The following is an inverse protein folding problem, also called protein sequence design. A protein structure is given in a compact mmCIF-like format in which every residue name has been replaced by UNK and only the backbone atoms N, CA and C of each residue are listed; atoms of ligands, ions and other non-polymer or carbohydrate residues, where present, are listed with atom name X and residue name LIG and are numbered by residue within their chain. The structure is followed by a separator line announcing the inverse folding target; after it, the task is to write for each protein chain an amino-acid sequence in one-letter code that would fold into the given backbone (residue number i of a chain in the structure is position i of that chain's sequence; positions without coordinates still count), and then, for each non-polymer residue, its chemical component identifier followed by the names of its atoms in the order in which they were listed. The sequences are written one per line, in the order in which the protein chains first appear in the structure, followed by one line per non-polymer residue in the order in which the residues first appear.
data_IF_094270079281
#
_entry.id   IF_094270079281
#
_cell.length_a   1.000
_cell.length_b   1.000
_cell.length_c   1.000
_cell.angle_alpha   90.00
_cell.angle_beta   90.00
_cell.angle_gamma   90.00
#
_symmetry.space_group_name_H-M   'P 1'
#
loop_
_entity.id
_entity.type
_entity.pdbx_description
1 polymer ?
#
# COMPACT_ATOMS: atom_id res chain seq x y z
N UNK A 1 44.47 53.86 8.12
CA UNK A 1 43.15 53.07 8.85
C UNK A 1 42.19 52.60 7.87
N UNK A 2 41.84 51.65 7.33
CA UNK A 2 40.81 51.10 6.47
C UNK A 2 40.56 49.88 7.22
N UNK A 3 39.19 49.80 8.20
CA UNK A 3 38.50 48.26 8.14
C UNK A 3 37.38 47.62 7.54
N UNK A 4 38.24 46.64 6.74
CA UNK A 4 37.80 45.61 5.94
C UNK A 4 36.54 44.83 6.97
N UNK A 5 35.53 44.75 6.62
CA UNK A 5 34.33 44.50 7.03
C UNK A 5 34.22 42.71 6.11
N UNK A 6 34.85 42.06 6.89
CA UNK A 6 34.54 40.73 5.58
C UNK A 6 32.48 40.02 6.70
N UNK A 7 31.64 39.93 5.55
CA UNK A 7 30.53 39.77 5.80
C UNK A 7 31.11 37.99 5.04
N UNK A 8 30.93 36.82 6.30
CA UNK A 8 30.89 35.39 5.89
C UNK A 8 29.00 34.93 6.07
N UNK A 9 28.81 35.13 4.71
CA UNK A 9 27.42 34.72 4.03
C UNK A 9 27.25 33.21 4.40
N UNK A 10 27.72 32.51 5.63
CA UNK A 10 27.14 31.13 5.97
C UNK A 10 25.85 30.07 4.95
N UNK A 11 25.87 29.53 3.90
CA UNK A 11 24.60 29.21 3.57
C UNK A 11 24.44 27.91 4.95
N UNK A 12 23.71 27.78 5.08
CA UNK A 12 23.15 26.36 5.86
C UNK A 12 22.21 25.96 4.84
N UNK A 13 22.38 24.51 4.48
CA UNK A 13 21.83 23.62 3.58
C UNK A 13 21.20 22.93 4.51
N UNK A 14 19.74 22.92 4.91
CA UNK A 14 18.69 22.91 5.43
C UNK A 14 18.07 21.46 5.20
N UNK A 15 18.51 20.13 5.05
CA UNK A 15 18.78 19.09 4.66
C UNK A 15 16.98 18.35 4.98
N UNK A 16 16.51 18.63 4.58
CA UNK A 16 15.05 17.69 5.37
C UNK A 16 15.50 16.33 4.80
N UNK A 17 15.88 15.27 5.86
CA UNK A 17 16.30 14.11 5.64
C UNK A 17 14.89 13.20 6.67
N UNK A 18 13.85 13.43 5.17
CA UNK A 18 13.14 12.34 5.60
C UNK A 18 13.46 11.17 6.09
N UNK A 19 13.03 10.48 7.53
CA UNK A 19 13.05 9.21 7.11
C UNK A 19 12.87 8.08 6.27
N UNK A 20 13.67 7.39 5.69
CA UNK A 20 13.34 6.16 5.38
C UNK A 20 12.76 5.27 6.12
N UNK A 21 11.88 3.78 6.55
CA UNK A 21 11.85 3.29 6.94
C UNK A 21 12.47 1.78 6.57
N UNK A 22 12.67 1.63 5.54
CA UNK A 22 13.26 0.58 4.74
C UNK A 22 12.00 -0.55 4.26
N UNK A 23 12.55 -1.43 3.83
CA UNK A 23 11.80 -2.19 3.93
C UNK A 23 10.69 -2.95 4.78
N UNK A 24 9.52 -2.77 4.79
CA UNK A 24 8.51 -3.17 6.08
C UNK A 24 7.26 -4.56 5.42
N UNK A 25 8.48 -5.03 6.60
CA UNK A 25 6.96 -7.06 6.02
C UNK A 25 5.92 -6.93 6.99
N UNK A 26 4.79 -6.83 6.48
CA UNK A 26 3.23 -6.65 6.88
C UNK A 26 3.31 -8.67 7.29
N UNK A 27 3.60 -8.91 6.62
CA UNK A 27 3.13 -10.63 6.53
C UNK A 27 4.15 -11.12 6.00
N UNK A 28 4.94 -12.07 6.36
CA UNK A 28 5.74 -13.63 6.00
C UNK A 28 5.15 -14.84 5.95
N UNK A 29 4.61 -15.27 4.97
CA UNK A 29 3.73 -16.57 4.78
C UNK A 29 5.21 -17.51 5.25
N UNK A 30 6.17 -17.66 5.16
CA UNK A 30 7.16 -18.56 5.13
C UNK A 30 6.98 -19.17 6.69
N UNK A 31 6.26 -17.99 7.89
CA UNK A 31 6.51 -18.54 8.99
C UNK A 31 5.13 -19.57 9.34
N UNK A 32 5.86 -20.76 9.53
CA UNK A 32 4.59 -22.16 10.07
C UNK A 32 4.03 -21.74 10.93
N UNK A 33 2.07 -21.70 10.90
CA UNK A 33 1.09 -21.79 11.48
C UNK A 33 1.15 -20.03 11.90
N UNK A 34 0.99 -19.30 11.22
CA UNK A 34 0.56 -18.07 11.35
C UNK A 34 0.12 -17.42 9.59
N UNK A 35 -1.26 -16.96 10.39
CA UNK A 35 -1.65 -16.19 9.45
C UNK A 35 -1.43 -14.50 9.71
N UNK A 36 -1.95 -13.89 8.92
CA UNK A 36 -1.45 -12.47 9.11
C UNK A 36 -1.62 -11.72 10.29
N UNK A 37 -2.64 -11.86 10.91
CA UNK A 37 -3.35 -11.48 12.21
C UNK A 37 -2.58 -12.04 13.40
N UNK A 38 -1.78 -13.09 12.96
CA UNK A 38 -0.49 -13.37 14.17
C UNK A 38 0.74 -12.66 14.12
N UNK A 39 0.84 -12.22 12.59
CA UNK A 39 1.78 -11.02 12.99
C UNK A 39 1.19 -9.50 12.69
N UNK A 40 1.74 -8.69 11.83
CA UNK A 40 1.85 -7.56 12.11
C UNK A 40 0.68 -6.37 11.44
N UNK A 41 -0.56 -7.76 11.29
CA UNK A 41 -1.69 -6.66 10.45
C UNK A 41 -2.68 -7.23 11.29
N UNK A 42 -3.78 -6.75 11.05
CA UNK A 42 -5.25 -6.97 12.22
C UNK A 42 -6.27 -8.45 11.20
N UNK A 43 -6.78 -8.83 12.02
CA UNK A 43 -7.51 -9.54 11.43
C UNK A 43 -9.44 -8.77 11.67
N UNK A 44 -10.23 -8.76 10.49
CA UNK A 44 -11.71 -8.37 11.08
C UNK A 44 -12.64 -8.76 9.87
N UNK A 45 -13.69 -8.85 10.87
CA UNK A 45 -14.97 -9.64 9.80
C UNK A 45 -16.03 -9.52 10.40
N UNK A 46 -16.83 -9.06 9.20
CA UNK A 46 -18.11 -8.04 9.67
C UNK A 46 -19.29 -8.40 8.96
N UNK A 47 -20.42 -8.88 9.17
CA UNK A 47 -22.22 -8.84 8.86
C UNK A 47 -22.74 -7.92 9.03
N UNK A 48 -23.05 -7.38 8.06
CA UNK A 48 -24.10 -5.86 8.15
C UNK A 48 -25.78 -6.75 9.28
N UNK A 49 -25.88 -7.85 9.09
CA UNK A 49 -26.83 -8.58 9.47
C UNK A 49 -27.02 -8.96 11.12
N UNK A 50 -25.65 -8.88 11.48
CA UNK A 50 -24.84 -9.59 12.94
C UNK A 50 -25.16 -10.72 13.06
N UNK A 51 -25.22 -10.95 11.95
CA UNK A 51 -25.41 -12.68 11.94
C UNK A 51 -23.77 -13.73 11.98
N UNK A 52 -23.74 -15.01 12.50
CA UNK A 52 -22.86 -15.52 12.81
C UNK A 52 -21.80 -15.42 11.58
N UNK A 53 -20.68 -14.43 12.26
CA UNK A 53 -19.72 -14.70 10.78
C UNK A 53 -18.94 -16.08 10.55
N UNK A 54 -19.00 -16.23 9.16
CA UNK A 54 -18.95 -17.61 8.04
C UNK A 54 -17.68 -17.33 7.71
N UNK A 55 -16.52 -16.45 7.65
CA UNK A 55 -15.62 -15.89 6.80
C UNK A 55 -14.61 -16.70 7.99
N UNK A 56 -13.47 -17.63 7.22
CA UNK A 56 -12.30 -18.04 7.95
C UNK A 56 -11.00 -17.44 6.89
N UNK A 57 -9.86 -17.99 7.71
CA UNK A 57 -8.82 -18.15 7.56
C UNK A 57 -7.87 -19.21 7.86
N UNK A 58 -7.25 -19.42 6.89
CA UNK A 58 -5.77 -20.76 7.43
C UNK A 58 -4.65 -20.70 6.74
N UNK A 59 -4.06 -20.83 7.82
CA UNK A 59 -2.31 -21.31 7.08
C UNK A 59 -1.91 -22.15 6.67
N UNK A 60 -1.18 -22.83 5.40
CA UNK A 60 -1.03 -23.81 4.79
C UNK A 60 -0.13 -24.02 3.70
N UNK A 61 0.62 -24.67 3.81
CA UNK A 61 2.04 -25.10 2.39
C UNK A 61 2.66 -23.65 2.10
N UNK A 62 2.65 -22.53 3.35
CA UNK A 62 3.59 -21.41 2.93
C UNK A 62 2.28 -20.49 2.48
N UNK A 63 0.93 -20.30 2.32
CA UNK A 63 -0.27 -19.22 2.26
C UNK A 63 -0.98 -19.01 3.46
N UNK A 64 -1.95 -18.20 3.41
CA UNK A 64 -2.96 -18.19 4.17
C UNK A 64 -3.73 -18.10 3.38
N UNK A 65 -4.88 -18.96 3.59
CA UNK A 65 -6.12 -18.97 2.71
C UNK A 65 -7.05 -18.01 3.46
N UNK A 66 -7.73 -16.87 2.99
CA UNK A 66 -9.02 -15.92 3.67
C UNK A 66 -9.99 -16.34 2.82
N UNK A 67 -11.13 -16.84 2.99
CA UNK A 67 -12.56 -17.63 2.93
C UNK A 67 -13.47 -16.70 3.07
N UNK A 68 -13.94 -15.59 2.42
CA UNK A 68 -15.31 -15.14 2.43
C UNK A 68 -16.79 -15.44 1.64
N UNK A 69 -16.74 -16.54 1.10
CA UNK A 69 -17.79 -17.49 0.22
C UNK A 69 -18.89 -18.65 1.29
N UNK A 70 -18.88 -18.25 2.16
CA UNK A 70 -19.14 -18.57 3.51
C UNK A 70 -20.82 -17.38 3.08
N UNK A 71 -20.66 -16.84 3.29
CA UNK A 71 -22.16 -15.54 3.13
C UNK A 71 -21.37 -14.58 2.31
N UNK A 72 -21.92 -14.00 1.07
CA UNK A 72 -21.60 -12.79 0.38
C UNK A 72 -21.89 -11.57 0.88
N UNK A 73 -22.97 -11.60 1.86
CA UNK A 73 -23.01 -10.24 2.53
C UNK A 73 -21.72 -10.12 3.71
N UNK A 74 -20.91 -10.79 4.24
CA UNK A 74 -19.77 -10.97 4.77
C UNK A 74 -18.97 -9.71 4.33
N UNK A 75 -18.24 -9.13 4.84
CA UNK A 75 -16.81 -8.56 4.54
C UNK A 75 -15.90 -9.63 5.37
N UNK A 76 -14.46 -9.15 5.26
CA UNK A 76 -13.25 -9.70 6.17
C UNK A 76 -12.32 -9.15 5.44
N UNK A 77 -11.14 -9.05 6.07
CA UNK A 77 -9.97 -8.94 5.59
C UNK A 77 -8.66 -8.55 6.84
N UNK A 78 -7.39 -8.27 6.44
CA UNK A 78 -6.26 -7.53 7.02
C UNK A 78 -5.96 -6.07 6.78
N UNK A 79 -5.83 -5.71 8.09
CA UNK A 79 -5.49 -4.18 8.21
C UNK A 79 -4.21 -3.99 8.64
N UNK A 80 -3.83 -2.98 8.34
CA UNK A 80 -2.56 -2.67 9.02
C UNK A 80 -3.11 -1.48 10.28
N UNK A 81 -4.37 -1.12 10.21
CA UNK A 81 -4.72 -0.14 11.66
C UNK A 81 -6.27 -1.03 12.03
N UNK A 82 -6.74 -1.14 13.36
CA UNK A 82 -7.60 -1.25 14.07
C UNK A 82 -8.63 -0.65 14.09
N UNK A 83 -9.66 -0.68 12.88
CA UNK A 83 -10.61 0.43 12.53
C UNK A 83 -11.49 0.71 13.58
N UNK A 84 -11.94 -0.44 14.34
CA UNK A 84 -12.86 -0.54 15.73
C UNK A 84 -12.27 -0.23 17.16
N UNK A 85 -11.29 -0.43 17.53
CA UNK A 85 -10.42 0.24 18.50
C UNK A 85 -9.57 1.02 18.17
N UNK A 86 -9.45 1.89 17.40
CA UNK A 86 -8.83 3.07 16.55
C UNK A 86 -7.49 2.67 17.36
N UNK A 87 -6.97 1.95 17.18
CA UNK A 87 -5.14 0.91 17.26
C UNK A 87 -4.47 1.15 16.30
N UNK A 88 -3.39 2.10 16.89
CA UNK A 88 -1.89 2.53 15.45
C UNK A 88 -1.88 1.31 15.29
N UNK A 89 -0.96 1.00 13.63
CA UNK A 89 -0.55 0.03 13.18
C UNK A 89 0.48 -0.98 14.22
N UNK A 90 0.33 -2.07 14.18
CA UNK A 90 1.51 -3.08 15.19
C UNK A 90 2.94 -2.63 14.42
N UNK A 91 3.18 -2.47 13.44
CA UNK A 91 4.35 -1.75 12.89
C UNK A 91 4.25 -0.48 12.67
N UNK A 92 4.78 0.69 12.44
CA UNK A 92 4.64 2.10 11.77
C UNK A 92 5.36 1.16 10.44
N UNK A 93 4.40 1.72 9.72
CA UNK A 93 4.91 2.03 7.69
C UNK A 93 4.59 3.85 8.18
N UNK A 94 5.30 4.16 6.61
CA UNK A 94 5.15 5.25 6.19
C UNK A 94 4.70 5.48 4.44
N UNK A 95 4.03 5.91 4.02
CA UNK A 95 3.33 5.88 2.52
C UNK A 95 3.24 7.16 2.47
N UNK A 96 4.78 7.65 1.80
CA UNK A 96 4.92 8.97 1.24
C UNK A 96 4.90 8.35 -0.06
N UNK A 97 3.57 8.92 -0.69
CA UNK A 97 3.67 8.65 -2.64
C UNK A 97 4.26 9.69 -3.37
N UNK A 98 4.99 10.74 -2.27
CA UNK A 98 6.29 12.22 -3.04
C UNK A 98 7.62 11.37 -2.91
N UNK A 99 8.14 12.43 -4.13
CA UNK A 99 9.37 11.96 -4.06
C UNK A 99 9.87 10.43 -4.42
N UNK A 100 9.86 9.91 -3.90
CA UNK A 100 10.75 8.31 -4.27
C UNK A 100 9.65 7.23 -5.34
N UNK A 101 8.24 7.54 -3.95
CA UNK A 101 7.25 6.75 -4.01
C UNK A 101 7.41 5.44 -3.11
N UNK A 102 6.55 4.82 -3.05
CA UNK A 102 6.48 3.40 -2.40
C UNK A 102 5.88 1.89 -3.04
N UNK A 103 6.05 1.30 -3.08
CA UNK A 103 5.24 -0.26 -3.70
C UNK A 103 4.98 -0.65 -2.52
N UNK A 104 3.51 -1.27 -2.64
CA UNK A 104 2.94 -2.61 -1.55
C UNK A 104 3.36 -3.61 -2.43
N UNK A 105 4.26 -4.37 -2.26
CA UNK A 105 4.33 -5.82 -2.32
C UNK A 105 3.49 -6.97 -2.18
N UNK A 106 2.90 -7.70 -3.14
CA UNK A 106 1.93 -8.91 -2.18
C UNK A 106 1.92 -9.77 -3.06
N UNK A 107 1.45 -11.34 -2.64
CA UNK A 107 1.55 -12.33 -3.38
C UNK A 107 -0.19 -13.09 -3.08
N UNK A 108 -0.58 -12.93 -3.91
CA UNK A 108 -1.54 -13.56 -4.26
C UNK A 108 -2.14 -14.27 -5.48
N UNK A 109 -3.27 -14.93 -5.01
CA UNK A 109 -4.29 -16.02 -6.31
C UNK A 109 -5.72 -15.89 -6.02
N UNK A 110 -6.98 -15.85 -6.40
CA UNK A 110 -8.23 -15.84 -6.71
C UNK A 110 -7.98 -16.91 -6.63
N UNK A 111 -8.56 -17.71 -5.66
CA UNK A 111 -9.14 -19.69 -6.31
C UNK A 111 -10.82 -19.14 -6.70
N UNK A 112 -11.63 -18.45 -6.04
CA UNK A 112 -12.71 -18.28 -6.29
C UNK A 112 -13.29 -17.21 -6.26
N UNK A 113 -14.18 -16.56 -6.96
CA UNK A 113 -14.46 -15.11 -6.69
C UNK A 113 -16.25 -15.53 -7.75
N UNK A 114 -17.43 -14.80 -6.67
CA UNK A 114 -18.39 -14.34 -6.95
C UNK A 114 -18.91 -12.63 -6.50
N UNK A 115 -19.54 -12.11 -7.60
CA UNK A 115 -19.54 -10.37 -7.45
C UNK A 115 -21.30 -10.35 -7.97
N UNK A 116 -21.77 -11.86 -7.92
CA UNK A 116 -23.67 -11.76 -8.27
C UNK A 116 -24.23 -10.65 -7.43
N UNK A 117 -23.59 -10.36 -6.63
CA UNK A 117 -24.35 -9.27 -5.60
C UNK A 117 -24.24 -7.97 -6.26
N UNK A 118 -22.99 -7.46 -7.17
CA UNK A 118 -22.96 -6.18 -7.64
C UNK A 118 -21.82 -5.69 -8.89
N UNK A 119 -21.79 -5.85 -9.93
CA UNK A 119 -20.98 -5.59 -10.81
C UNK A 119 -20.00 -4.64 -10.67
N UNK A 120 -20.01 -4.02 -9.27
CA UNK A 120 -18.87 -2.96 -9.23
C UNK A 120 -18.04 -3.32 -7.76
N UNK A 121 -18.16 -4.57 -7.48
CA UNK A 121 -17.66 -5.19 -6.13
C UNK A 121 -16.71 -6.58 -6.77
N UNK A 122 -15.73 -6.56 -5.95
CA UNK A 122 -14.91 -7.56 -6.07
C UNK A 122 -14.95 -8.60 -4.37
N UNK A 123 -14.78 -9.93 -4.90
CA UNK A 123 -14.26 -10.23 -3.26
C UNK A 123 -13.56 -10.21 -2.79
N UNK A 124 -12.13 -9.97 -3.97
CA UNK A 124 -10.90 -9.49 -3.15
C UNK A 124 -10.50 -8.31 -3.48
N UNK A 125 -10.52 -7.13 -2.84
CA UNK A 125 -9.62 -5.96 -2.70
C UNK A 125 -8.47 -5.66 -2.26
N UNK A 126 -7.79 -4.72 -2.62
CA UNK A 126 -6.17 -4.35 -2.36
C UNK A 126 -6.15 -2.87 -2.12
N UNK A 127 -6.56 -2.14 -0.96
CA UNK A 127 -6.65 -0.71 -1.00
C UNK A 127 -5.17 -0.39 -0.05
N UNK A 128 -4.56 0.73 -0.54
CA UNK A 128 -3.83 1.87 -0.63
C UNK A 128 -3.69 3.11 -0.65
N UNK A 129 -3.46 3.29 0.43
CA UNK A 129 -3.47 5.13 0.78
C UNK A 129 -2.31 5.74 1.39
N UNK A 130 -1.74 6.96 0.83
CA UNK A 130 -0.50 7.50 1.04
C UNK A 130 -1.14 8.30 2.33
N UNK A 131 -0.15 8.99 3.22
CA UNK A 131 -0.17 9.72 3.94
C UNK A 131 -0.86 10.83 3.95
N UNK A 132 -1.00 11.29 2.86
CA UNK A 132 -2.19 12.60 2.92
C UNK A 132 -3.40 11.93 1.62
N UNK A 133 -3.82 10.68 2.21
CA UNK A 133 -5.01 9.69 1.82
C UNK A 133 -5.32 9.59 0.26
N UNK A 134 -4.55 10.23 -0.94
CA UNK A 134 -4.04 9.68 -1.45
C UNK A 134 -3.98 8.42 -2.12
N UNK A 135 -4.48 7.36 -2.77
CA UNK A 135 -4.34 6.16 -3.01
C UNK A 135 -5.12 5.65 -4.00
N UNK A 136 -5.04 3.93 -4.16
CA UNK A 136 -5.92 3.50 -5.01
C UNK A 136 -6.69 1.78 -4.19
N UNK A 137 -7.61 1.63 -4.38
CA UNK A 137 -8.46 0.49 -4.43
C UNK A 137 -8.13 -0.11 -5.70
N UNK A 138 -8.06 -1.75 -5.86
CA UNK A 138 -7.78 -2.66 -7.03
C UNK A 138 -8.76 -3.81 -6.99
N UNK A 139 -9.89 -3.94 -7.74
CA UNK A 139 -10.51 -5.11 -7.44
C UNK A 139 -10.03 -6.50 -8.39
N UNK A 140 -10.01 -7.81 -8.09
CA UNK A 140 -9.45 -8.79 -8.49
C UNK A 140 -10.55 -9.76 -8.96
N UNK A 141 -11.40 -9.95 -9.83
CA UNK A 141 -12.30 -11.10 -10.69
C UNK A 141 -10.97 -12.25 -11.22
N UNK A 142 -11.80 -12.99 -11.07
CA UNK A 142 -10.83 -14.40 -12.27
C UNK A 142 -10.57 -13.84 -13.63
N UNK A 143 -11.06 -12.84 -14.12
CA UNK A 143 -10.65 -13.20 -15.36
C UNK A 143 -9.98 -11.35 -15.51
N UNK A 144 -10.33 -10.55 -14.63
CA UNK A 144 -9.81 -9.47 -14.50
C UNK A 144 -9.15 -8.80 -13.61
N UNK A 145 -8.21 -7.03 -13.04
CA UNK A 145 -7.99 -6.86 -12.27
C UNK A 145 -8.62 -5.22 -12.99
N UNK A 146 -9.05 -4.28 -11.98
CA UNK A 146 -9.85 -3.18 -12.07
C UNK A 146 -9.85 -1.73 -11.05
N UNK A 147 -9.62 -0.98 -11.54
CA UNK A 147 -9.50 -0.04 -10.29
C UNK A 147 -11.09 0.82 -9.76
N UNK A 148 -11.18 1.05 -8.44
CA UNK A 148 -12.81 1.54 -8.04
C UNK A 148 -12.89 3.17 -8.03
N UNK A 149 -13.61 3.56 -9.03
CA UNK A 149 -13.87 4.98 -8.98
C UNK A 149 -14.04 6.08 -7.79
N UNK A 150 -13.96 7.08 -7.71
CA UNK A 150 -14.16 8.11 -6.62
C UNK A 150 -15.29 9.21 -7.22
N UNK A 151 -15.44 8.92 -8.55
CA UNK A 151 -16.59 10.65 -8.79
C UNK A 151 -17.68 9.69 -8.82
N UNK A 152 -18.98 10.04 -9.03
CA UNK A 152 -19.81 11.07 -8.24
C UNK A 152 -20.80 9.78 -7.62
N UNK A 153 -20.73 8.49 -8.30
CA UNK A 153 -21.34 7.09 -8.15
C UNK A 153 -20.17 6.37 -7.56
N UNK A 154 -19.70 6.99 -5.91
CA UNK A 154 -18.71 6.42 -5.93
C UNK A 154 -18.72 4.88 -5.69
N UNK A 155 -17.18 4.09 -6.05
CA UNK A 155 -17.59 2.47 -5.74
C UNK A 155 -18.13 2.17 -7.16
N UNK A 156 -18.41 2.71 -8.18
CA UNK A 156 -18.03 1.98 -9.80
C UNK A 156 -16.76 1.26 -10.26
N UNK A 157 -17.14 0.57 -11.32
CA UNK A 157 -15.58 0.35 -11.75
C UNK A 157 -14.96 1.04 -12.50
N UNK A 158 -13.42 1.48 -12.55
CA UNK A 158 -13.00 2.69 -14.02
C UNK A 158 -11.87 2.06 -14.52
N UNK A 159 -10.91 2.13 -14.45
CA UNK A 159 -10.02 1.40 -15.37
C UNK A 159 -9.76 -0.15 -15.08
N UNK A 160 -9.92 -0.87 -16.06
CA UNK A 160 -9.70 -2.30 -16.18
C UNK A 160 -8.35 -3.20 -17.10
N UNK A 161 -7.81 -4.09 -16.91
CA UNK A 161 -6.92 -5.29 -17.82
C UNK A 161 -7.28 -6.72 -17.46
N UNK A 162 -7.80 -7.05 -18.73
CA UNK A 162 -7.95 -8.23 -18.53
C UNK A 162 -6.88 -9.32 -18.23
N UNK A 163 -6.74 -10.21 -16.83
CA UNK A 163 -6.09 -10.96 -16.54
C UNK A 163 -6.26 -12.05 -15.77
N UNK A 164 -6.08 -13.74 -15.80
CA UNK A 164 -6.29 -14.62 -14.86
C UNK A 164 -6.06 -14.84 -13.91
N UNK A 165 -6.43 -14.41 -12.59
CA UNK A 165 -5.81 -14.63 -11.42
C UNK A 165 -6.26 -15.64 -10.79
N UNK A 166 -6.23 -16.50 -11.32
CA UNK A 166 -6.87 -17.78 -10.66
C UNK A 166 -5.91 -19.06 -10.78
N UNK A 167 -5.44 -18.91 -12.19
CA UNK A 167 -4.33 -19.76 -12.24
C UNK A 167 -2.88 -20.03 -11.60
N UNK A 168 -2.33 -19.24 -11.12
CA UNK A 168 -1.32 -19.33 -9.61
C UNK A 168 -1.39 -18.31 -8.78
N UNK A 169 -0.28 -18.47 -7.59
CA UNK A 169 -0.31 -17.48 -7.12
C UNK A 169 1.13 -16.48 -7.95
N UNK A 170 1.05 -14.85 -8.17
CA UNK A 170 1.51 -13.91 -8.77
C UNK A 170 2.57 -13.00 -7.82
N UNK A 171 3.01 -12.57 -8.31
CA UNK A 171 3.66 -11.59 -7.14
C UNK A 171 2.91 -10.23 -8.11
N UNK A 172 2.31 -9.48 -7.17
CA UNK A 172 1.73 -8.20 -7.59
C UNK A 172 2.84 -7.22 -7.10
N UNK A 173 3.30 -5.98 -7.60
CA UNK A 173 4.12 -4.72 -7.29
C UNK A 173 3.16 -3.69 -7.51
N UNK A 174 2.11 -2.61 -5.97
CA UNK A 174 1.45 -1.98 -6.35
C UNK A 174 2.66 -0.85 -6.26
N UNK A 175 3.01 -0.04 -7.43
CA UNK A 175 3.80 1.41 -7.22
C UNK A 175 3.50 2.39 -7.04
N UNK A 176 3.43 3.09 -6.22
CA UNK A 176 2.74 4.31 -6.21
C UNK A 176 3.76 5.24 -6.00
N UNK A 177 3.69 6.57 -7.16
CA UNK A 177 4.50 7.75 -7.65
C UNK A 177 3.79 8.75 -7.54
N UNK A 178 4.23 9.93 -6.84
CA UNK A 178 3.52 11.19 -7.32
C UNK A 178 2.24 11.18 -7.10
N UNK A 179 1.31 11.20 -8.48
CA UNK A 179 -0.13 11.72 -8.87
C UNK A 179 -0.62 10.03 -9.64
N UNK A 180 -0.31 8.78 -9.66
CA UNK A 180 -0.01 7.91 -10.19
C UNK A 180 0.22 7.00 -9.35
N UNK A 181 -0.11 5.60 -10.21
CA UNK A 181 -0.22 4.21 -10.06
C UNK A 181 0.13 2.85 -10.99
N UNK A 182 0.94 2.29 -10.77
CA UNK A 182 1.00 0.56 -11.67
C UNK A 182 1.35 -0.50 -10.85
N UNK A 183 0.11 -0.96 -11.56
CA UNK A 183 0.11 -2.62 -10.95
C UNK A 183 0.93 -3.23 -11.96
N UNK A 184 1.82 -4.53 -11.24
CA UNK A 184 2.65 -5.31 -11.74
C UNK A 184 2.20 -6.72 -11.59
N UNK A 185 2.42 -7.44 -12.79
CA UNK A 185 2.52 -8.73 -12.03
C UNK A 185 3.62 -9.82 -12.64
N UNK A 186 4.23 -10.46 -11.54
CA UNK A 186 5.51 -10.79 -12.18
C UNK A 186 6.44 -9.84 -12.57
N UNK A 187 6.59 -8.61 -12.35
CA UNK A 187 7.28 -7.80 -13.24
C UNK A 187 7.08 -6.99 -14.48
N UNK A 188 5.74 -7.94 -14.60
CA UNK A 188 5.26 -7.21 -16.35
C UNK A 188 3.86 -5.97 -15.94
N UNK A 189 4.03 -4.73 -16.08
CA UNK A 189 2.74 -3.83 -15.80
C UNK A 189 1.79 -4.33 -16.56
N UNK A 190 0.54 -3.86 -15.55
CA UNK A 190 -0.90 -4.86 -16.06
C UNK A 190 -1.82 -3.62 -16.23
N UNK A 191 -1.82 -2.73 -15.01
CA UNK A 191 -2.79 -1.24 -14.93
C UNK A 191 -1.62 -0.29 -14.42
N UNK A 192 -2.47 1.03 -14.90
CA UNK A 192 -1.87 1.86 -14.59
C UNK A 192 -2.84 3.34 -14.67
N UNK A 193 -3.02 3.75 -14.51
CA UNK A 193 -3.45 5.24 -13.83
C UNK A 193 -3.14 6.20 -12.60
N UNK A 194 -4.09 7.52 -12.26
CA UNK A 194 -4.37 8.16 -11.41
C UNK A 194 -4.84 7.78 -10.53
N UNK A 195 -3.96 8.36 -9.33
CA UNK A 195 -4.40 8.08 -8.08
C UNK A 195 -5.89 8.70 -7.44
N UNK A 196 -6.66 8.31 -6.34
CA UNK A 196 -7.66 8.55 -5.94
C UNK A 196 -7.82 9.04 -5.03
N UNK A 197 -9.05 10.01 -4.66
CA UNK A 197 -9.08 10.79 -3.15
C UNK A 197 -10.85 9.98 -2.51
N UNK A 198 -10.80 9.21 -2.51
CA UNK A 198 -12.23 8.47 -1.60
C UNK A 198 -12.27 9.15 -0.39
N UNK A 199 -11.45 9.54 0.46
CA UNK A 199 -12.31 10.10 1.36
C UNK A 199 -12.87 11.57 1.33
N UNK A 200 -12.54 12.64 -0.17
CA UNK A 200 -13.47 13.25 -0.14
C UNK A 200 -14.95 12.79 -1.07
N UNK A 201 -15.27 11.28 -1.17
CA UNK A 201 -16.55 11.04 -1.41
C UNK A 201 -17.30 10.58 -0.38
N UNK A 202 -16.70 9.95 0.39
CA UNK A 202 -17.55 9.07 1.37
C UNK A 202 -17.40 10.17 2.80
N UNK A 203 -18.81 9.67 3.70
CA UNK A 203 -18.49 9.88 5.06
C UNK A 203 -17.65 9.32 5.56
N UNK A 204 -17.47 10.07 7.16
CA UNK A 204 -16.67 9.40 8.09
C UNK A 204 -17.39 8.89 8.67
N UNK A 205 -17.66 7.45 8.74
CA UNK A 205 -17.99 6.62 9.51
C UNK A 205 -17.69 5.38 9.27
N UNK A 206 -18.06 4.62 10.45
CA UNK A 206 -17.63 3.36 10.80
C UNK A 206 -17.21 2.14 9.03
N UNK A 207 -18.27 2.47 8.23
CA UNK A 207 -18.65 1.49 7.13
C UNK A 207 -17.17 2.03 6.35
N UNK A 208 -16.67 3.70 6.09
CA UNK A 208 -16.02 3.96 5.09
C UNK A 208 -14.95 4.50 6.02
N UNK A 209 -14.86 3.63 7.30
CA UNK A 209 -13.58 4.37 7.95
C UNK A 209 -11.96 4.18 7.20
N UNK A 210 -11.83 2.68 6.70
CA UNK A 210 -11.03 2.50 5.71
C UNK A 210 -10.37 3.52 4.87
N UNK A 211 -11.21 4.91 4.12
CA UNK A 211 -10.89 5.91 3.55
C UNK A 211 -10.32 6.94 4.06
N UNK A 212 -10.57 6.81 5.47
CA UNK A 212 -10.02 8.10 5.95
C UNK A 212 -8.84 7.94 7.39
N UNK A 213 -8.16 7.07 6.45
CA UNK A 213 -7.22 6.43 7.22
C UNK A 213 -5.94 6.70 7.00
N UNK A 214 -5.02 7.59 7.24
CA UNK A 214 -3.82 8.09 6.35
C UNK A 214 -2.44 6.31 6.68
N UNK A 215 -1.75 6.14 6.14
CA UNK A 215 -0.77 5.04 5.68
C UNK A 215 -1.86 4.01 5.73
N UNK A 216 -2.24 3.93 5.25
CA UNK A 216 -3.74 2.46 4.91
C UNK A 216 -3.63 1.49 3.89
N UNK A 217 -3.06 -0.18 4.89
CA UNK A 217 -3.05 -0.80 4.01
C UNK A 217 -4.49 -2.19 4.09
N UNK A 218 -5.13 -2.25 3.25
CA UNK A 218 -5.78 -3.36 3.25
C UNK A 218 -6.16 -5.04 2.18
N UNK A 219 -6.19 -6.21 2.72
CA UNK A 219 -6.24 -6.71 1.84
C UNK A 219 -7.29 -7.95 1.80
N UNK A 220 -8.32 -8.15 1.27
CA UNK A 220 -8.87 -9.27 1.35
C UNK A 220 -10.34 -8.77 0.78
N UNK A 221 -11.80 -8.93 1.61
CA UNK A 221 -12.63 -8.45 1.00
C UNK A 221 -13.45 -7.34 1.99
N UNK A 222 -13.70 -6.36 1.11
CA UNK A 222 -14.01 -5.15 1.45
C UNK A 222 -15.61 -4.94 1.64
N UNK A 223 -16.63 -5.64 0.98
CA UNK A 223 -18.04 -5.75 0.25
C UNK A 223 -18.79 -6.56 1.41
N UNK A 224 -20.07 -5.82 1.18
CA UNK A 224 -21.23 -6.86 1.38
C UNK A 224 -22.21 -7.61 0.51
N UNK A 225 -21.12 -7.50 -0.94
CA UNK A 225 -21.67 -8.08 -2.46
C UNK A 225 -21.34 -8.92 -3.56
N UNK A 226 -19.83 -9.06 -2.77
CA UNK A 226 -19.18 -9.91 -3.78
C UNK A 226 -18.27 -11.39 -2.73
N UNK A 227 -17.91 -11.95 -3.03
CA UNK A 227 -16.80 -12.99 -2.22
C UNK A 227 -16.02 -14.00 -3.11
N UNK A 228 -15.22 -14.08 -1.72
CA UNK A 228 -13.85 -15.16 -2.89
C UNK A 228 -12.93 -15.63 -1.87
N UNK A 229 -12.40 -17.24 -2.23
CA UNK A 229 -11.86 -17.95 -1.38
C UNK A 229 -10.20 -17.22 -2.23
N UNK A 230 -8.98 -16.93 -1.07
CA UNK A 230 -8.01 -16.26 -1.61
C UNK A 230 -6.56 -16.74 -1.21
N UNK A 231 -6.11 -17.15 -1.89
CA UNK A 231 -4.37 -17.81 -1.19
C UNK A 231 -3.53 -16.25 -1.35
N UNK A 232 -3.22 -16.24 -0.25
CA UNK A 232 -2.32 -14.67 0.00
C UNK A 232 -0.95 -15.29 0.61
N UNK A 233 0.14 -14.67 -0.11
CA UNK A 233 1.71 -14.76 0.80
C UNK A 233 2.17 -13.93 0.94
N UNK A 234 3.48 -13.56 1.26
CA UNK A 234 4.41 -12.34 1.98
C UNK A 234 3.66 -11.34 1.41
N UNK A 235 3.54 -9.99 2.17
CA UNK A 235 3.08 -8.67 2.63
C UNK A 235 4.04 -7.75 2.63
N UNK A 236 4.59 -6.89 2.06
CA UNK A 236 5.98 -5.81 2.22
C UNK A 236 5.38 -4.95 1.54
N UNK A 237 5.85 -3.59 2.27
CA UNK A 237 5.84 -2.44 1.72
C UNK A 237 7.63 -1.87 1.48
N UNK A 238 7.41 -1.59 0.07
CA UNK A 238 9.26 -1.24 0.28
C UNK A 238 9.02 0.21 -0.35
N UNK A 239 9.99 0.68 0.49
CA UNK A 239 11.06 1.98 -0.05
C UNK A 239 11.06 2.14 -1.35
N UNK A 240 10.72 3.29 -2.25
CA UNK A 240 11.27 3.08 -3.36
C UNK A 240 12.71 3.55 -2.82
N UNK A 241 13.33 2.78 -3.01
CA UNK A 241 15.41 2.89 -2.51
C UNK A 241 16.05 4.46 -3.52
N UNK A 242 16.12 5.40 -2.39
CA UNK A 242 16.75 6.76 -2.47
C UNK A 242 18.23 6.38 -3.46
N UNK A 243 18.72 6.33 -4.92
CA UNK A 243 19.87 6.34 -4.81
C UNK A 243 20.30 7.67 -4.42
N UNK A 244 21.38 7.40 -2.80
CA UNK A 244 21.76 9.02 -2.55
C UNK A 244 22.58 9.47 -4.02
N UNK A 245 22.64 11.25 -3.70
CA UNK A 245 22.91 11.38 -5.10
C UNK A 245 24.26 11.87 -4.84
N UNK A 246 25.03 11.08 -5.82
CA UNK A 246 26.52 11.24 -5.72
C UNK A 246 27.02 12.38 -5.57
N UNK A 247 26.20 13.74 -5.97
CA UNK A 247 26.50 15.07 -5.63
C UNK A 247 27.02 15.60 -4.25
N UNK A 248 26.28 15.04 -3.40
CA UNK A 248 26.87 15.52 -1.84
C UNK A 248 28.52 14.53 -1.43
N UNK A 249 28.64 13.52 -2.03
CA UNK A 249 29.96 13.26 -2.05
C UNK A 249 31.00 14.04 -2.90
N UNK A 250 30.63 14.53 -3.99
CA UNK A 250 31.08 15.01 -4.83
C UNK A 250 31.61 16.54 -4.56
N UNK A 251 30.04 17.49 -3.56
CA UNK A 251 30.62 19.04 -3.12
C UNK A 251 31.56 18.83 -1.93
N UNK A 252 31.33 17.68 -0.96
CA UNK A 252 32.22 17.26 0.38
C UNK A 252 33.55 16.82 -0.66
N UNK A 253 33.52 16.54 -1.01
CA UNK A 253 35.01 16.67 -1.87
C UNK A 253 35.93 17.35 -2.96
N UNK A 254 34.87 18.12 -3.43
CA UNK A 254 35.25 19.43 -3.97
C UNK A 254 35.51 20.89 -3.09
N UNK A 255 34.72 20.94 -1.73
CA UNK A 255 34.92 21.99 -0.72
C UNK A 255 36.32 21.12 0.15
N UNK A 256 36.85 20.06 0.44
CA UNK A 256 37.93 19.97 0.60
C UNK A 256 39.25 20.01 0.02
N UNK A 257 38.79 19.61 -1.40
CA UNK A 257 40.20 20.01 -2.65
C UNK A 257 40.47 21.69 -2.10
N UNK A 258 39.03 22.38 -2.40
CA UNK A 258 39.52 23.77 -2.23
C UNK A 258 40.11 24.30 -1.32
N UNK A 259 39.99 23.69 0.37
CA UNK A 259 40.72 24.26 1.44
C UNK A 259 42.33 23.57 1.29
N UNK A 260 41.97 22.53 1.22
CA UNK A 260 43.91 21.98 1.07
C UNK A 260 44.33 22.73 0.19
N UNK A 261 43.96 23.42 -1.19
CA UNK A 261 44.44 24.35 -2.03
C UNK A 261 44.93 25.67 -1.34
N UNK A 262 43.89 25.92 -0.36
CA UNK A 262 44.73 27.38 0.41
C UNK A 262 45.14 27.27 1.07
N UNK A 263 45.40 26.26 1.99
CA UNK A 263 46.49 26.33 2.93
C UNK A 263 47.77 25.59 2.25
N UNK A 264 48.12 24.84 1.23
CA UNK A 264 49.50 24.99 0.67
C UNK A 264 49.63 26.15 -0.40
N UNK A 265 48.93 27.35 -0.38
CA UNK A 265 49.87 28.51 -0.71
C UNK A 265 49.97 29.69 -0.05
N UNK A 266 49.99 29.39 1.54
CA UNK A 266 50.40 30.04 2.35
C UNK A 266 51.62 29.43 2.71
#
# INVERSE_FOLDING_TARGET
MRRLVFLLVGIVALTIVSPSYGDVTLYDSSVSSQTPDDQDLYYFAFDPVFGPIQATQSWGAGLTTLDTTGDISEAAGYYNYDALLSQPAKVPIALDRTGDGYTLRFFAQVVSEDHSGSSDRAGFSVIALSDDLWGIELGFWDDSIWAQDDEPAAFVRDESTSFDTTSNVVQYDLAIHNTGYTLYADGVPLLSDLLRNYAAQVPNDLAHHAYHQPDFVFLGDNTSSASAELLLGDVVVLDAAIPEPASLSLLAAGGLLALCRRWARR
#
